data_IF_896552431476
#
_entry.id   IF_896552431476
#
_cell.length_a   1.000
_cell.length_b   1.000
_cell.length_c   1.000
_cell.angle_alpha   90.00
_cell.angle_beta   90.00
_cell.angle_gamma   90.00
#
_symmetry.space_group_name_H-M   'P 1'
#
loop_
_entity.id
_entity.type
_entity.pdbx_description
1 polymer ?
#
# COMPACT_ATOMS: atom_id res chain seq x y z
N UNK A 1 2.16 21.52 -0.32
CA UNK A 1 2.58 21.07 0.73
C UNK A 1 2.71 22.28 1.93
N UNK A 2 2.09 21.46 3.15
CA UNK A 2 1.58 22.52 4.24
C UNK A 2 2.39 21.95 5.16
N UNK A 3 3.14 23.16 5.86
CA UNK A 3 4.45 22.45 6.79
C UNK A 3 3.67 23.75 7.98
N UNK A 4 3.76 22.68 8.79
CA UNK A 4 2.48 23.14 10.47
C UNK A 4 4.10 23.06 11.79
N UNK A 5 3.97 24.31 12.74
CA UNK A 5 4.94 24.27 13.47
C UNK A 5 3.53 24.13 14.77
N UNK A 6 3.70 23.71 15.35
CA UNK A 6 3.02 23.15 16.90
C UNK A 6 3.37 22.66 18.06
N UNK A 7 2.86 22.85 19.15
CA UNK A 7 3.53 22.82 20.56
C UNK A 7 2.37 21.69 21.01
N UNK A 8 2.81 20.72 21.63
CA UNK A 8 2.10 19.42 22.10
C UNK A 8 1.02 19.95 22.88
N UNK A 9 0.11 19.34 23.08
CA UNK A 9 -0.82 19.76 24.07
C UNK A 9 -1.28 21.48 24.11
N UNK A 10 -1.15 22.38 23.20
CA UNK A 10 -1.57 23.74 22.99
C UNK A 10 -3.07 23.86 23.09
N UNK A 11 -3.54 24.53 23.88
CA UNK A 11 -3.42 25.26 24.82
C UNK A 11 -3.49 24.65 26.46
N UNK A 12 -3.38 24.01 26.46
CA UNK A 12 -3.87 22.90 27.96
C UNK A 12 -3.11 23.60 29.10
N UNK A 13 -3.65 24.54 29.78
CA UNK A 13 -2.58 24.50 31.05
C UNK A 13 -1.86 23.72 32.02
N UNK A 14 -0.72 24.00 32.09
CA UNK A 14 0.33 23.38 32.72
C UNK A 14 0.73 22.05 32.14
N UNK A 15 0.01 21.26 30.98
CA UNK A 15 0.87 20.56 30.33
C UNK A 15 1.26 20.27 28.88
N UNK A 16 0.64 21.62 28.23
CA UNK A 16 1.64 21.92 26.60
C UNK A 16 2.92 22.04 27.01
N UNK A 17 3.14 21.22 25.35
CA UNK A 17 4.85 21.38 25.72
C UNK A 17 5.74 20.21 26.68
N UNK A 18 4.75 19.45 27.20
CA UNK A 18 5.78 17.75 28.07
C UNK A 18 5.10 16.51 27.36
N UNK A 19 6.10 16.03 27.62
CA UNK A 19 6.37 14.40 27.07
C UNK A 19 4.73 13.72 27.78
N UNK A 20 4.28 13.59 29.10
CA UNK A 20 3.15 13.56 29.60
C UNK A 20 2.00 13.68 29.17
N UNK A 21 1.86 14.68 28.08
CA UNK A 21 0.60 14.97 27.11
C UNK A 21 0.47 13.92 26.13
N UNK A 22 1.26 13.06 25.87
CA UNK A 22 1.38 12.56 24.32
C UNK A 22 0.62 10.98 24.90
N UNK A 23 -0.24 10.98 23.68
CA UNK A 23 -1.33 9.96 24.38
C UNK A 23 -1.97 9.90 25.33
N UNK A 24 -1.99 10.89 26.67
CA UNK A 24 -2.68 10.53 27.97
C UNK A 24 -3.77 11.09 28.12
N UNK A 25 -5.00 10.93 29.07
CA UNK A 25 -6.01 11.19 28.84
C UNK A 25 -6.15 12.13 29.71
N UNK A 26 -6.79 13.28 29.47
CA UNK A 26 -6.29 15.08 30.42
C UNK A 26 -6.86 14.73 31.35
N UNK A 27 -7.85 13.96 31.55
CA UNK A 27 -8.80 14.17 33.03
C UNK A 27 -9.71 15.41 33.04
N UNK A 28 -10.89 15.56 33.79
CA UNK A 28 -11.79 16.35 34.30
C UNK A 28 -11.24 18.06 34.34
N UNK A 29 -10.06 17.74 35.12
CA UNK A 29 -9.63 19.12 35.11
C UNK A 29 -9.12 20.23 34.12
N UNK A 30 -7.77 19.50 33.43
CA UNK A 30 -7.07 19.86 32.07
C UNK A 30 -8.06 20.03 31.25
N UNK A 31 -9.03 19.25 31.07
CA UNK A 31 -10.04 19.35 29.63
C UNK A 31 -11.09 20.58 30.17
N UNK A 32 -11.25 20.75 31.40
CA UNK A 32 -11.88 22.21 31.66
C UNK A 32 -11.14 23.16 31.20
N UNK A 33 -10.08 23.41 32.10
CA UNK A 33 -8.84 24.62 31.80
C UNK A 33 -8.32 24.57 30.20
N UNK A 34 -8.82 23.53 29.15
CA UNK A 34 -8.42 23.52 27.90
C UNK A 34 -9.41 24.01 27.06
N UNK A 35 -10.82 23.74 27.75
CA UNK A 35 -12.17 24.44 26.70
C UNK A 35 -11.91 25.71 27.38
N UNK A 36 -11.76 26.06 28.43
CA UNK A 36 -11.85 27.60 28.99
C UNK A 36 -11.10 28.25 28.47
N UNK A 37 -9.31 28.03 28.21
CA UNK A 37 -8.29 28.66 26.95
C UNK A 37 -8.43 28.86 25.75
N UNK A 38 -9.73 28.00 25.08
CA UNK A 38 -10.90 28.17 23.89
C UNK A 38 -11.63 28.69 23.78
N UNK A 39 -12.21 29.57 24.70
CA UNK A 39 -13.39 30.33 24.99
C UNK A 39 -14.16 29.04 24.91
N UNK A 40 -14.86 27.92 25.09
CA UNK A 40 -15.65 26.91 24.73
C UNK A 40 -15.52 26.81 26.32
N UNK A 41 -17.43 26.57 26.56
CA UNK A 41 -18.04 25.79 28.17
C UNK A 41 -17.05 25.13 28.44
N UNK A 42 -16.71 25.40 29.81
CA UNK A 42 -15.95 24.06 30.76
C UNK A 42 -16.59 22.88 31.22
N UNK A 43 -18.47 23.05 31.19
CA UNK A 43 -19.33 22.36 31.44
C UNK A 43 -20.41 21.83 30.76
N UNK A 44 -19.52 21.65 29.30
CA UNK A 44 -20.85 21.67 28.35
C UNK A 44 -19.59 20.06 27.14
N UNK A 45 -20.53 18.95 27.53
CA UNK A 45 -19.99 18.04 26.71
C UNK A 45 -20.23 18.17 25.61
N UNK A 46 -19.16 17.77 23.98
CA UNK A 46 -19.75 17.85 22.62
C UNK A 46 -20.52 19.06 22.33
N UNK A 47 -19.74 20.54 22.54
CA UNK A 47 -20.60 21.45 22.69
C UNK A 47 -20.66 22.01 21.02
N UNK A 48 -21.05 21.88 20.14
CA UNK A 48 -20.88 21.85 18.97
C UNK A 48 -22.29 22.78 18.64
N UNK A 49 -22.35 24.00 18.01
CA UNK A 49 -23.33 24.80 16.93
C UNK A 49 -23.53 23.95 16.03
N UNK A 50 -24.89 23.72 16.57
CA UNK A 50 -25.90 22.85 15.05
C UNK A 50 -25.94 23.93 14.01
N UNK A 51 -26.81 24.64 14.23
CA UNK A 51 -26.53 25.76 13.10
C UNK A 51 -25.20 26.39 12.27
N UNK A 52 -24.49 25.96 12.82
CA UNK A 52 -23.01 26.38 11.91
C UNK A 52 -22.77 24.89 10.98
N UNK A 53 -23.24 23.57 11.79
CA UNK A 53 -22.77 22.19 11.15
C UNK A 53 -23.45 22.08 10.08
N UNK A 54 -25.04 22.59 10.17
CA UNK A 54 -26.06 22.58 9.02
C UNK A 54 -25.85 23.76 7.56
N UNK A 55 -25.40 24.85 8.77
CA UNK A 55 -24.89 25.71 7.46
C UNK A 55 -23.17 25.24 6.50
N UNK A 56 -22.71 24.60 7.34
CA UNK A 56 -21.09 24.11 6.51
C UNK A 56 -22.11 22.75 5.47
N UNK A 57 -22.62 21.88 6.16
CA UNK A 57 -23.22 20.42 5.37
C UNK A 57 -24.09 21.25 4.46
N UNK A 58 -25.12 22.03 4.68
CA UNK A 58 -26.01 22.35 3.23
C UNK A 58 -24.88 23.01 2.15
N UNK A 59 -23.53 24.30 2.55
CA UNK A 59 -22.86 24.16 2.06
C UNK A 59 -21.82 23.28 0.94
N UNK A 60 -21.59 22.44 1.54
CA UNK A 60 -20.68 21.44 1.01
C UNK A 60 -21.56 20.14 0.11
N UNK A 61 -22.67 20.05 0.21
CA UNK A 61 -23.91 19.19 -0.45
C UNK A 61 -24.70 20.02 -1.38
N UNK A 62 -24.57 21.60 -1.21
CA UNK A 62 -24.68 22.25 -2.69
C UNK A 62 -24.05 22.39 -3.59
N UNK A 63 -22.75 22.62 -3.45
CA UNK A 63 -20.99 22.13 -3.76
C UNK A 63 -21.38 20.94 -4.69
N UNK A 64 -21.27 19.71 -3.62
CA UNK A 64 -21.04 18.50 -4.09
C UNK A 64 -21.99 18.06 -5.35
N UNK A 65 -23.25 18.49 -5.26
CA UNK A 65 -24.34 18.71 -6.14
C UNK A 65 -24.08 18.66 -7.71
N UNK A 66 -23.62 19.70 -7.32
CA UNK A 66 -22.84 19.94 -9.56
C UNK A 66 -21.80 19.22 -9.73
N UNK A 67 -20.59 19.16 -8.50
CA UNK A 67 -19.57 18.23 -9.37
C UNK A 67 -19.88 17.35 -9.57
N UNK A 68 -20.88 16.58 -8.61
CA UNK A 68 -21.29 14.88 -9.16
C UNK A 68 -22.28 14.85 -10.24
N UNK A 69 -23.28 15.81 -10.55
CA UNK A 69 -23.55 15.91 -11.55
C UNK A 69 -22.69 15.77 -12.95
N UNK A 70 -21.91 16.79 -13.04
CA UNK A 70 -20.72 16.63 -14.38
C UNK A 70 -20.14 15.87 -14.07
N UNK A 71 -19.27 15.07 -13.22
CA UNK A 71 -19.00 13.80 -13.19
C UNK A 71 -19.68 12.64 -13.41
N UNK A 72 -20.52 12.52 -13.55
CA UNK A 72 -21.75 11.60 -13.59
C UNK A 72 -21.91 11.43 -14.99
N UNK A 73 -22.35 12.33 -15.60
CA UNK A 73 -22.33 12.70 -17.43
C UNK A 73 -20.73 12.34 -17.93
N UNK A 74 -20.40 12.87 -17.62
CA UNK A 74 -18.51 12.49 -17.58
C UNK A 74 -18.28 11.09 -17.77
N UNK A 75 -18.17 10.25 -16.36
CA UNK A 75 -17.95 9.22 -16.97
C UNK A 75 -19.16 7.99 -16.96
N UNK A 76 -20.49 8.39 -17.44
CA UNK A 76 -21.57 7.70 -18.43
C UNK A 76 -21.13 7.80 -20.12
N UNK A 77 -20.48 8.93 -20.45
CA UNK A 77 -19.88 9.01 -21.91
C UNK A 77 -18.43 8.76 -21.79
N UNK A 78 -17.88 8.31 -20.54
CA UNK A 78 -16.77 7.63 -21.02
C UNK A 78 -16.80 5.93 -21.00
N UNK A 79 -17.51 5.59 -20.21
CA UNK A 79 -18.30 3.89 -20.16
C UNK A 79 -18.41 3.75 -21.69
N UNK A 80 -19.71 4.60 -22.35
CA UNK A 80 -20.47 4.43 -23.55
C UNK A 80 -19.23 4.38 -24.76
N UNK A 81 -18.48 5.10 -24.31
CA UNK A 81 -16.66 5.40 -25.25
C UNK A 81 -16.17 3.79 -25.01
N UNK A 82 -15.88 3.54 -23.91
CA UNK A 82 -14.86 2.64 -23.79
C UNK A 82 -15.27 0.99 -22.95
N UNK A 83 -15.95 0.83 -24.03
CA UNK A 83 -17.12 -0.61 -22.96
C UNK A 83 -16.11 -1.70 -22.40
N UNK A 84 -14.62 -1.44 -22.90
CA UNK A 84 -13.90 -2.79 -22.39
C UNK A 84 -13.29 -2.11 -21.04
N UNK A 85 -12.97 -0.80 -20.83
CA UNK A 85 -12.31 -0.44 -19.90
C UNK A 85 -13.22 -0.43 -19.09
N UNK A 86 -14.81 -0.31 -18.82
CA UNK A 86 -15.63 -0.04 -17.94
C UNK A 86 -15.60 -1.14 -17.55
N UNK A 87 -15.96 -2.53 -18.09
CA UNK A 87 -15.75 -3.85 -17.90
C UNK A 87 -15.04 -3.93 -17.07
N UNK A 88 -13.28 -3.97 -17.15
CA UNK A 88 -12.34 -3.92 -16.05
C UNK A 88 -12.85 -3.70 -15.13
N UNK A 89 -13.21 -1.85 -14.75
CA UNK A 89 -13.38 -0.76 -13.82
C UNK A 89 -14.44 -2.17 -13.16
N UNK A 90 -15.46 -2.32 -13.61
CA UNK A 90 -16.66 -3.28 -13.05
C UNK A 90 -16.07 -4.14 -11.79
N UNK A 91 -15.08 -4.99 -12.43
CA UNK A 91 -14.32 -6.55 -12.17
C UNK A 91 -13.25 -5.89 -11.21
N UNK A 92 -12.57 -4.95 -11.71
CA UNK A 92 -11.59 -4.31 -10.45
C UNK A 92 -12.21 -3.83 -8.91
N UNK A 93 -13.42 -3.10 -9.51
CA UNK A 93 -13.79 -2.38 -7.98
C UNK A 93 -14.32 -3.76 -7.22
N UNK A 94 -15.28 -4.45 -7.78
CA UNK A 94 -15.56 -5.92 -7.30
C UNK A 94 -14.70 -6.77 -6.95
N UNK A 95 -13.15 -6.93 -7.16
CA UNK A 95 -12.10 -7.55 -6.55
C UNK A 95 -12.08 -8.86 -6.90
N UNK A 96 -12.49 -9.12 -8.42
CA UNK A 96 -12.71 -9.80 -8.88
C UNK A 96 -11.44 -10.57 -9.80
N UNK A 97 -11.46 -11.73 -9.99
CA UNK A 97 -10.09 -12.00 -10.38
C UNK A 97 -10.51 -12.29 -12.07
N UNK A 98 -10.16 -12.37 -13.48
CA UNK A 98 -10.67 -12.48 -14.95
C UNK A 98 -10.69 -14.15 -14.71
N UNK A 99 -12.06 -14.37 -15.15
CA UNK A 99 -12.43 -15.93 -15.66
C UNK A 99 -11.22 -16.56 -16.22
N UNK A 100 -11.27 -18.09 -15.64
CA UNK A 100 -10.24 -18.79 -16.48
C UNK A 100 -8.57 -18.05 -16.19
N UNK A 101 -8.07 -17.61 -16.07
CA UNK A 101 -7.02 -16.88 -15.25
C UNK A 101 -6.32 -18.04 -14.93
N UNK A 102 -6.40 -19.16 -14.20
CA UNK A 102 -5.45 -20.36 -13.97
C UNK A 102 -5.46 -21.10 -15.29
N UNK A 103 -5.87 -20.93 -16.27
CA UNK A 103 -5.35 -21.31 -17.31
C UNK A 103 -3.78 -20.91 -17.89
N UNK A 104 -3.91 -19.56 -17.80
CA UNK A 104 -2.33 -19.06 -17.78
C UNK A 104 -1.29 -20.10 -16.76
N UNK A 105 -1.18 -20.46 -15.55
CA UNK A 105 -0.51 -21.29 -14.94
C UNK A 105 0.61 -22.29 -15.63
N UNK A 106 1.97 -21.96 -15.18
CA UNK A 106 2.56 -22.61 -15.73
C UNK A 106 2.42 -24.01 -15.24
N UNK A 107 2.63 -25.73 -16.27
CA UNK A 107 3.20 -26.58 -15.63
C UNK A 107 4.15 -27.05 -15.34
N UNK A 108 4.75 -27.69 -14.24
CA UNK A 108 6.04 -28.11 -13.78
C UNK A 108 6.32 -29.34 -13.79
N UNK A 109 7.55 -30.08 -14.61
CA UNK A 109 7.63 -30.91 -15.09
C UNK A 109 8.02 -32.11 -13.70
N UNK A 110 7.62 -32.93 -13.61
CA UNK A 110 7.97 -33.82 -11.67
C UNK A 110 8.80 -34.82 -11.96
N UNK A 111 9.78 -34.07 -10.98
CA UNK A 111 10.73 -34.85 -10.82
C UNK A 111 12.08 -34.04 -11.23
N UNK A 112 12.26 -32.85 -11.65
CA UNK A 112 12.77 -31.85 -12.10
C UNK A 112 13.06 -31.17 -11.01
N UNK A 113 13.97 -30.75 -10.51
CA UNK A 113 14.65 -30.02 -9.46
C UNK A 113 14.59 -28.38 -10.06
N UNK A 114 13.84 -27.73 -9.45
CA UNK A 114 13.73 -25.66 -9.81
C UNK A 114 13.49 -24.91 -8.53
N UNK A 115 14.59 -24.06 -8.40
CA UNK A 115 14.24 -22.96 -7.34
C UNK A 115 12.97 -22.34 -7.31
N UNK A 116 12.36 -21.99 -5.77
CA UNK A 116 11.35 -21.87 -5.93
C UNK A 116 11.55 -20.24 -6.33
N UNK A 117 11.83 -19.68 -6.39
CA UNK A 117 12.56 -17.98 -6.72
C UNK A 117 11.68 -18.18 -8.81
N UNK A 118 12.38 -19.49 -9.25
CA UNK A 118 12.43 -19.90 -10.20
C UNK A 118 11.03 -19.83 -10.54
N UNK A 119 10.71 -21.02 -9.93
CA UNK A 119 8.76 -21.44 -10.18
C UNK A 119 8.01 -19.96 -9.83
N UNK A 120 8.30 -19.06 -9.06
CA UNK A 120 7.44 -18.43 -8.55
C UNK A 120 7.59 -16.87 -9.83
N UNK A 121 8.68 -16.72 -10.55
CA UNK A 121 8.75 -15.59 -12.11
C UNK A 121 8.29 -16.20 -13.12
N UNK A 122 8.53 -17.59 -13.31
CA UNK A 122 7.63 -18.25 -14.41
C UNK A 122 6.19 -17.63 -14.10
N UNK A 123 5.50 -18.27 -13.12
CA UNK A 123 4.34 -18.03 -12.46
C UNK A 123 4.06 -16.31 -12.81
N UNK A 124 4.69 -15.38 -12.80
CA UNK A 124 4.50 -14.72 -12.10
C UNK A 124 4.41 -13.77 -13.80
N UNK A 125 5.59 -13.99 -14.59
CA UNK A 125 5.57 -13.95 -16.20
C UNK A 125 4.26 -14.69 -16.99
N UNK A 126 3.14 -15.29 -16.38
CA UNK A 126 2.06 -16.36 -16.82
C UNK A 126 1.00 -15.06 -16.55
N UNK A 127 0.80 -14.70 -15.42
CA UNK A 127 -0.17 -14.21 -15.09
C UNK A 127 -0.09 -12.84 -15.30
N UNK A 128 1.09 -12.17 -15.34
CA UNK A 128 0.81 -10.65 -15.85
C UNK A 128 0.41 -10.59 -17.16
N UNK A 129 0.35 -10.98 -17.99
CA UNK A 129 -0.59 -10.46 -19.24
C UNK A 129 -2.00 -10.68 -19.28
N UNK A 130 -2.78 -11.50 -18.00
CA UNK A 130 -4.07 -11.52 -17.97
C UNK A 130 -4.74 -10.68 -16.81
N UNK A 131 -3.64 -10.35 -15.81
CA UNK A 131 -3.59 -9.40 -14.95
C UNK A 131 -3.28 -8.22 -14.85
N UNK A 132 -3.80 -7.57 -15.65
CA UNK A 132 -3.73 -5.86 -15.74
C UNK A 132 -3.53 -4.96 -14.71
N UNK A 133 -3.89 -5.40 -13.70
CA UNK A 133 -4.07 -4.80 -12.33
C UNK A 133 -2.83 -5.23 -11.43
N UNK A 134 -1.94 -5.85 -11.94
CA UNK A 134 -0.58 -6.83 -11.49
C UNK A 134 0.40 -5.45 -11.07
N UNK A 135 0.80 -5.17 -10.36
CA UNK A 135 1.68 -4.35 -10.39
C UNK A 135 2.72 -4.22 -9.24
N UNK A 136 3.84 -4.05 -9.79
CA UNK A 136 5.31 -4.48 -7.97
C UNK A 136 6.82 -4.22 -8.95
N UNK A 137 7.72 -4.85 -8.17
CA UNK A 137 9.42 -5.13 -8.04
C UNK A 137 9.62 -5.67 -6.61
N UNK A 138 11.00 -4.62 -6.90
CA UNK A 138 11.68 -5.11 -5.88
C UNK A 138 12.56 -4.00 -5.80
N UNK A 139 13.08 -3.92 -4.38
CA UNK A 139 14.41 -3.16 -3.25
C UNK A 139 15.54 -3.56 -4.40
N UNK A 140 15.85 -2.95 -5.29
CA UNK A 140 16.57 -3.21 -5.94
C UNK A 140 17.16 -4.61 -6.28
N UNK A 141 16.37 -5.57 -5.89
CA UNK A 141 16.68 -7.17 -6.00
C UNK A 141 16.32 -7.89 -7.10
N UNK A 142 15.58 -6.93 -8.34
CA UNK A 142 14.38 -7.64 -9.64
C UNK A 142 15.20 -9.32 -9.90
N UNK A 143 15.78 -9.06 -10.73
CA UNK A 143 16.93 -9.85 -11.24
C UNK A 143 17.18 -10.99 -10.26
N UNK A 144 17.76 -10.62 -8.70
CA UNK A 144 17.80 -12.23 -7.88
C UNK A 144 16.74 -12.64 -7.32
N UNK A 145 15.51 -11.87 -6.93
CA UNK A 145 14.52 -12.51 -6.65
C UNK A 145 13.34 -12.73 -8.05
N UNK A 146 13.40 -12.55 -9.09
CA UNK A 146 13.10 -12.85 -10.51
C UNK A 146 11.25 -12.34 -10.51
N UNK A 147 11.29 -11.27 -9.85
CA UNK A 147 9.72 -9.88 -9.75
C UNK A 147 9.82 -9.26 -11.00
N UNK A 148 10.56 -9.11 -11.85
CA UNK A 148 10.91 -8.02 -12.94
C UNK A 148 9.55 -9.03 -13.91
N UNK A 149 8.12 -8.23 -14.44
CA UNK A 149 7.19 -9.16 -15.25
C UNK A 149 7.33 -8.55 -16.72
N UNK A 150 8.73 -9.65 -17.83
CA UNK A 150 9.22 -9.34 -19.08
C UNK A 150 8.24 -9.14 -20.01
N UNK A 151 7.98 -7.93 -20.61
CA UNK A 151 7.20 -7.19 -21.49
C UNK A 151 6.81 -6.26 -21.53
N UNK A 152 6.51 -6.09 -20.07
CA UNK A 152 5.70 -4.86 -18.98
C UNK A 152 7.08 -3.76 -19.08
N UNK A 153 6.29 -2.43 -19.53
CA UNK A 153 7.18 -1.43 -19.26
C UNK A 153 7.39 -1.10 -17.57
N UNK A 154 8.59 -0.33 -17.28
CA UNK A 154 8.62 0.23 -16.05
C UNK A 154 7.99 1.09 -15.73
N UNK A 155 7.38 1.60 -14.45
CA UNK A 155 6.82 3.15 -14.15
C UNK A 155 8.01 4.16 -14.53
N UNK A 156 8.28 4.56 -15.10
CA UNK A 156 9.64 5.49 -15.22
C UNK A 156 9.22 6.33 -16.29
N UNK A 157 9.38 8.02 -16.14
CA UNK A 157 9.43 9.07 -17.40
C UNK A 157 9.83 8.22 -18.88
N UNK A 158 9.39 8.49 -19.95
CA UNK A 158 10.26 7.70 -21.19
C UNK A 158 11.33 7.85 -21.47
N UNK A 159 11.70 9.56 -20.91
CA UNK A 159 13.28 9.70 -21.03
C UNK A 159 14.65 9.11 -20.14
N UNK A 160 14.27 8.54 -19.12
CA UNK A 160 14.68 7.50 -17.93
C UNK A 160 14.53 6.49 -18.97
N UNK A 161 14.39 5.77 -19.79
CA UNK A 161 14.87 4.52 -20.53
C UNK A 161 15.64 4.22 -20.51
N UNK A 162 16.46 2.91 -20.89
CA UNK A 162 17.93 2.60 -20.81
C UNK A 162 17.66 1.36 -21.45
N UNK A 163 18.87 0.77 -22.11
CA UNK A 163 18.76 -0.77 -22.34
C UNK A 163 18.30 -1.90 -22.01
N UNK A 164 18.08 -2.26 -20.66
CA UNK A 164 17.51 -2.90 -19.21
C UNK A 164 16.16 -2.77 -19.04
N UNK A 165 15.42 -1.16 -19.25
CA UNK A 165 14.41 -1.60 -19.18
C UNK A 165 13.33 -0.30 -19.96
N UNK A 166 12.21 -0.27 -20.69
CA UNK A 166 11.77 0.77 -21.40
C UNK A 166 10.79 1.24 -20.02
N UNK A 167 10.97 2.86 -20.27
CA UNK A 167 10.34 3.81 -19.17
C UNK A 167 8.63 4.05 -20.23
N UNK A 168 7.60 4.10 -19.21
CA UNK A 168 6.46 4.23 -19.30
C UNK A 168 5.57 4.74 -18.17
N UNK A 169 4.84 5.68 -18.37
CA UNK A 169 3.71 6.17 -17.30
C UNK A 169 2.49 5.76 -16.70
N UNK A 170 2.80 3.96 -18.04
CA UNK A 170 1.36 3.25 -17.15
C UNK A 170 2.04 1.61 -17.23
N UNK A 171 3.46 1.99 -17.24
CA UNK A 171 4.39 1.06 -16.61
C UNK A 171 4.58 0.05 -15.46
N UNK A 172 4.20 -1.19 -15.30
CA UNK A 172 3.56 -1.73 -14.31
C UNK A 172 5.17 -2.43 -13.53
N UNK A 173 5.95 -2.60 -13.87
CA UNK A 173 7.37 -2.68 -12.84
C UNK A 173 7.95 -1.67 -12.27
N UNK A 174 7.92 -1.51 -10.79
CA UNK A 174 8.15 -0.62 -10.03
C UNK A 174 9.47 -0.38 -9.45
N UNK A 175 10.22 0.23 -9.59
CA UNK A 175 11.75 0.47 -9.13
C UNK A 175 12.02 1.01 -7.94
N UNK A 176 11.99 0.25 -6.64
CA UNK A 176 12.16 0.76 -5.11
C UNK A 176 13.61 1.52 -4.59
N UNK A 177 14.58 1.30 -5.18
CA UNK A 177 16.02 0.63 -5.05
C UNK A 177 16.08 0.47 -3.75
N UNK A 178 16.78 0.53 -2.45
CA UNK A 178 17.41 -0.16 -2.08
C UNK A 178 16.57 0.83 -0.36
N UNK A 179 15.26 0.32 -0.47
CA UNK A 179 14.44 1.04 0.12
C UNK A 179 13.33 0.25 0.68
N UNK A 180 13.27 -1.01 1.12
CA UNK A 180 12.20 -1.85 1.61
C UNK A 180 11.37 -1.34 2.44
N UNK A 181 11.61 -0.17 3.70
CA UNK A 181 10.65 0.19 4.44
C UNK A 181 9.60 1.03 3.22
N UNK A 182 10.33 1.49 2.17
CA UNK A 182 9.28 2.29 1.42
C UNK A 182 9.16 1.78 0.53
N UNK A 183 9.37 0.86 -0.11
CA UNK A 183 8.52 -0.10 -0.84
C UNK A 183 7.43 -0.86 -0.13
N UNK A 184 7.46 -1.56 0.91
CA UNK A 184 6.21 -2.02 1.26
C UNK A 184 5.23 -1.29 2.13
N UNK A 185 5.69 0.58 2.56
CA UNK A 185 4.40 1.82 2.71
C UNK A 185 4.01 2.10 0.98
N UNK A 186 4.76 1.99 0.06
CA UNK A 186 4.23 2.32 -1.08
C UNK A 186 2.81 1.23 -1.03
N UNK A 187 3.61 -0.20 -1.68
CA UNK A 187 2.73 -1.28 -1.99
C UNK A 187 1.05 -1.09 -0.80
N UNK A 188 1.31 -0.84 0.41
CA UNK A 188 0.34 -0.62 1.54
C UNK A 188 -0.60 0.78 0.49
N UNK A 189 -0.21 1.67 0.11
CA UNK A 189 -1.08 2.90 -0.25
C UNK A 189 -1.26 2.12 -1.83
N UNK A 190 -0.67 1.64 -2.30
CA UNK A 190 -1.36 1.24 -3.66
C UNK A 190 -2.64 -0.19 -3.73
N UNK A 191 -2.38 -1.07 -2.83
CA UNK A 191 -3.29 -1.39 -2.05
C UNK A 191 -4.39 -0.86 -1.41
N UNK A 192 -4.33 -0.16 -0.16
CA UNK A 192 -5.47 0.62 -0.18
C UNK A 192 -6.47 1.36 -1.31
N UNK A 193 -5.93 1.97 -2.01
CA UNK A 193 -6.73 2.50 -3.44
C UNK A 193 -7.63 1.37 -3.75
N UNK A 194 -7.86 -0.23 -3.87
CA UNK A 194 -8.45 -1.09 -3.97
C UNK A 194 -8.72 -1.48 -5.73
N UNK A 195 -7.91 -0.84 -6.48
CA UNK A 195 -8.07 -1.32 -7.71
C UNK A 195 -6.93 -1.88 -8.47
N UNK A 196 -5.63 -2.02 -7.53
CA UNK A 196 -4.42 -2.76 -7.75
C UNK A 196 -4.02 -4.10 -6.78
N UNK A 197 -3.51 -4.81 -7.53
CA UNK A 197 -2.72 -5.70 -6.67
C UNK A 197 -0.99 -6.10 -6.46
N UNK A 198 -0.84 -5.27 -5.20
CA UNK A 198 0.52 -4.77 -5.32
C UNK A 198 1.84 -6.16 -4.97
N UNK A 199 2.52 -6.26 -5.46
CA UNK A 199 3.62 -7.17 -5.02
C UNK A 199 4.89 -6.49 -4.70
N UNK A 200 5.97 -6.98 -4.21
CA UNK A 200 6.99 -6.60 -3.52
C UNK A 200 8.16 -7.71 -3.21
N UNK A 201 9.31 -7.57 -3.87
CA UNK A 201 10.48 -8.05 -3.65
C UNK A 201 12.02 -7.83 -2.82
N UNK A 202 12.20 -8.64 -2.19
CA UNK A 202 13.45 -8.36 -1.48
C UNK A 202 13.98 -9.65 -1.06
N UNK A 203 15.26 -10.18 -0.44
CA UNK A 203 16.16 -11.15 0.37
C UNK A 203 15.20 -10.93 1.78
N UNK A 204 14.82 -12.21 2.13
CA UNK A 204 13.82 -12.87 3.29
C UNK A 204 14.59 -11.67 4.20
N UNK A 205 15.96 -11.81 4.86
CA UNK A 205 16.68 -10.85 5.67
C UNK A 205 16.80 -9.41 5.71
N UNK A 206 16.46 -8.88 4.49
CA UNK A 206 15.89 -7.64 4.33
C UNK A 206 14.59 -7.34 4.41
N UNK A 207 13.75 -8.32 5.07
CA UNK A 207 12.25 -8.08 5.35
C UNK A 207 12.21 -7.45 6.75
N UNK A 208 13.12 -7.58 7.22
CA UNK A 208 13.33 -6.61 9.01
C UNK A 208 13.40 -5.02 8.57
N UNK A 209 14.42 -4.71 7.63
CA UNK A 209 13.72 -3.21 7.21
C UNK A 209 12.76 -2.47 6.96
N UNK A 210 11.48 -3.86 6.20
CA UNK A 210 10.22 -3.16 6.37
C UNK A 210 9.02 -3.99 6.84
N UNK A 211 9.50 -4.42 8.24
CA UNK A 211 8.73 -5.08 8.72
C UNK A 211 7.29 -4.22 9.65
N UNK A 212 7.52 -3.34 9.80
CA UNK A 212 6.36 -1.67 10.01
C UNK A 212 5.65 -1.66 9.21
N UNK A 213 5.77 -1.60 8.13
CA UNK A 213 4.79 -1.75 6.80
C UNK A 213 4.39 -3.57 6.40
N UNK A 214 4.56 -4.03 7.01
CA UNK A 214 4.35 -5.58 6.80
C UNK A 214 3.72 -5.80 7.47
N UNK A 215 3.69 -5.61 9.14
CA UNK A 215 2.58 -5.39 10.46
C UNK A 215 1.25 -4.35 9.62
N UNK A 216 1.40 -3.60 9.41
CA UNK A 216 0.41 -2.35 8.76
C UNK A 216 -0.42 -3.43 7.47
N UNK A 217 0.43 -3.63 6.49
CA UNK A 217 -0.36 -4.42 5.97
C UNK A 217 -1.52 -5.60 6.62
N UNK A 218 -1.20 -6.48 7.41
CA UNK A 218 -2.00 -7.49 7.77
C UNK A 218 -2.77 -6.72 8.72
N UNK A 219 -2.45 -5.47 9.38
CA UNK A 219 -3.57 -5.09 10.66
C UNK A 219 -4.64 -4.50 9.53
N UNK A 220 -4.18 -3.72 8.70
CA UNK A 220 -5.38 -3.22 7.55
C UNK A 220 -6.05 -4.01 6.38
N UNK A 221 -5.67 -4.97 6.89
CA UNK A 221 -6.31 -6.54 5.96
C UNK A 221 -6.11 -6.24 4.66
N UNK A 222 -4.68 -5.57 4.04
CA UNK A 222 -4.44 -5.20 2.65
C UNK A 222 -4.27 -6.46 1.87
N UNK A 223 -4.43 -6.72 0.71
CA UNK A 223 -4.02 -7.49 -0.12
C UNK A 223 -2.23 -7.27 -0.63
N UNK A 224 -1.32 -7.25 0.00
CA UNK A 224 -0.46 -7.04 -0.64
C UNK A 224 0.64 -8.28 -0.96
N UNK A 225 1.00 -8.84 -1.71
CA UNK A 225 1.81 -10.04 -1.93
C UNK A 225 3.99 -9.52 -1.20
N UNK A 226 4.28 -10.13 -0.93
CA UNK A 226 5.57 -10.19 -0.78
C UNK A 226 6.76 -11.31 -0.80
N UNK A 227 7.29 -11.05 -2.08
CA UNK A 227 8.13 -12.15 -2.66
C UNK A 227 9.72 -11.88 -1.82
N UNK A 228 9.29 -12.61 -1.02
CA UNK A 228 10.65 -13.12 0.00
C UNK A 228 11.63 -14.18 -0.48
N UNK A 229 13.17 -14.19 -0.75
CA UNK A 229 13.78 -15.35 -1.59
C UNK A 229 14.99 -15.38 -0.88
N UNK A 230 15.76 -16.06 -0.74
CA UNK A 230 17.19 -16.47 -0.16
C UNK A 230 16.90 -16.59 1.40
N UNK A 231 15.41 -17.63 1.60
CA UNK A 231 14.77 -17.27 2.72
C UNK A 231 15.71 -18.52 4.02
N UNK A 232 16.90 -18.94 3.85
CA UNK A 232 16.87 -19.65 4.68
C UNK A 232 18.96 -19.91 5.23
N UNK A 233 19.65 -20.53 5.79
CA UNK A 233 21.13 -20.55 6.03
C UNK A 233 21.66 -21.28 4.84
N UNK A 234 20.81 -22.09 3.75
CA UNK A 234 21.26 -22.28 2.50
C UNK A 234 21.77 -21.49 1.73
N UNK A 235 21.66 -20.33 1.70
CA UNK A 235 21.83 -19.51 0.97
C UNK A 235 23.65 -19.17 0.54
N UNK A 236 24.39 -19.93 1.56
CA UNK A 236 25.76 -19.79 0.88
C UNK A 236 26.85 -18.83 0.87
N UNK A 237 27.09 -18.47 -0.48
CA UNK A 237 28.05 -17.46 -0.64
C UNK A 237 28.34 -16.05 -0.04
N UNK A 238 26.38 -15.88 -0.07
CA UNK A 238 26.15 -14.29 0.88
C UNK A 238 26.85 -14.19 2.09
N UNK A 239 26.73 -15.34 2.48
CA UNK A 239 26.97 -15.20 4.08
C UNK A 239 26.34 -14.85 5.23
N UNK A 240 26.68 -14.52 6.22
CA UNK A 240 25.53 -14.83 7.60
C UNK A 240 24.71 -13.34 7.16
N UNK A 241 25.49 -12.26 6.92
CA UNK A 241 24.19 -10.89 6.88
C UNK A 241 22.84 -10.97 5.66
N UNK A 242 23.18 -12.39 4.98
CA UNK A 242 21.90 -12.83 4.18
C UNK A 242 21.25 -13.80 4.41
N UNK A 243 21.74 -14.91 5.78
CA UNK A 243 21.41 -15.81 6.19
C UNK A 243 19.97 -16.12 7.03
N UNK A 244 18.75 -15.72 6.19
CA UNK A 244 17.84 -15.63 8.07
C UNK A 244 17.67 -16.76 8.68
N UNK A 245 17.25 -16.93 9.82
CA UNK A 245 17.42 -17.86 11.00
C UNK A 245 15.60 -18.02 11.62
N UNK A 246 15.34 -16.72 12.05
CA UNK A 246 14.16 -16.28 12.68
C UNK A 246 13.03 -15.78 12.31
N UNK A 247 13.60 -15.26 11.31
CA UNK A 247 12.49 -14.34 10.37
C UNK A 247 10.94 -15.01 10.04
N UNK A 248 11.34 -16.52 9.70
CA UNK A 248 9.99 -17.27 9.44
C UNK A 248 9.18 -17.51 10.99
N UNK A 249 9.66 -18.00 11.41
CA UNK A 249 9.20 -17.63 13.17
C UNK A 249 8.30 -16.56 13.40
N UNK A 250 9.03 -15.27 13.20
CA UNK A 250 9.13 -14.29 13.72
C UNK A 250 7.67 -13.83 12.85
N UNK A 251 7.60 -13.98 11.15
CA UNK A 251 6.71 -13.81 10.43
C UNK A 251 5.33 -14.43 10.92
N UNK A 252 5.42 -15.60 11.05
CA UNK A 252 4.10 -16.24 11.46
C UNK A 252 3.50 -15.50 12.36
N UNK A 253 4.17 -15.12 13.50
CA UNK A 253 3.46 -14.86 14.80
C UNK A 253 3.17 -13.57 14.68
N UNK A 254 2.87 -13.11 13.23
CA UNK A 254 1.85 -11.50 13.42
C UNK A 254 0.25 -12.02 12.48
N UNK A 255 -0.46 -11.48 13.90
CA UNK A 255 -1.47 -12.00 13.27
C UNK A 255 -2.18 -11.53 11.65
N UNK A 256 -3.01 -11.95 11.33
CA UNK A 256 -3.83 -12.17 9.88
C UNK A 256 -2.47 -12.29 8.46
N UNK A 257 -1.12 -12.31 8.83
CA UNK A 257 -0.21 -12.59 8.24
C UNK A 257 -0.12 -14.20 7.25
N UNK A 258 -0.62 -14.28 5.92
CA UNK A 258 -0.01 -15.33 5.30
C UNK A 258 1.10 -15.90 5.67
N UNK A 259 1.80 -16.59 5.88
CA UNK A 259 3.11 -17.09 5.34
C UNK A 259 3.18 -18.76 4.63
N UNK A 260 3.42 -18.42 3.24
CA UNK A 260 4.00 -19.74 2.54
C UNK A 260 5.11 -20.29 2.17
#
# INVERSE_FOLDING_TARGET
>A
LIALRTIIGWPTPGKQNTGGIHGAKLGSEALSGLKAALGADPKKMFDVDAALVDEVRARAAARAAQYRKDWDARFDAWKAANPKGAALLDRLSAGRLPEGWEASLPTFEEGKALATRAASGQVLNAIAPVLPELWGGSADLAGSNNTFMKGEPSFLPAHRSSSAFSGNEFGRNLHFGVREFGMGAALNGIAADGLTRPYGGTFFVFSDFMRGAVRLAALMDLPVTYVWTHDSIGVGEDGPTHQPIEHLASYRAIPNLAVV
#
